data_IF_835433791816
#
_entry.id   IF_835433791816
#
_cell.length_a   1.000
_cell.length_b   1.000
_cell.length_c   1.000
_cell.angle_alpha   90.00
_cell.angle_beta   90.00
_cell.angle_gamma   90.00
#
_symmetry.space_group_name_H-M   'P 1'
#
loop_
_entity.id
_entity.type
_entity.pdbx_description
1 polymer ?
#
# COMPACT_ATOMS: atom_id res chain seq x y z
N UNK A 1 16.43 60.06 21.51
CA UNK A 1 15.80 57.87 21.40
C UNK A 1 14.68 58.66 22.05
N UNK A 2 13.66 57.81 21.07
CA UNK A 2 13.37 56.41 20.82
C UNK A 2 12.11 56.10 22.05
N UNK A 3 11.94 54.67 21.62
CA UNK A 3 11.40 54.16 20.48
C UNK A 3 9.66 53.81 20.32
N UNK A 4 8.84 53.58 19.23
CA UNK A 4 9.12 52.10 17.87
C UNK A 4 9.26 50.78 19.50
N UNK A 5 7.78 50.08 19.12
CA UNK A 5 7.51 49.32 18.19
C UNK A 5 5.76 49.43 18.60
N UNK A 6 5.00 48.81 17.57
CA UNK A 6 4.98 48.60 16.28
C UNK A 6 4.24 47.10 16.23
N UNK A 7 3.11 46.90 16.59
CA UNK A 7 1.83 45.49 16.44
C UNK A 7 2.14 45.50 15.14
N UNK A 8 2.57 44.24 14.74
CA UNK A 8 2.63 43.61 13.24
C UNK A 8 0.92 43.25 13.19
N UNK A 9 0.43 43.54 12.10
CA UNK A 9 -0.88 42.93 11.78
C UNK A 9 -0.43 41.62 11.01
N UNK A 10 -1.08 40.74 11.89
CA UNK A 10 -0.85 39.36 10.95
C UNK A 10 -1.58 39.49 9.97
N UNK A 11 -1.19 39.52 8.82
CA UNK A 11 -1.87 39.08 7.30
C UNK A 11 -3.03 37.92 7.59
N UNK A 12 -3.87 37.90 7.59
CA UNK A 12 -5.07 36.91 7.49
C UNK A 12 -4.49 36.26 5.59
N UNK A 13 -4.72 34.80 5.93
CA UNK A 13 -3.83 34.07 4.58
C UNK A 13 -4.70 34.18 3.62
N UNK A 14 -4.10 35.13 2.48
CA UNK A 14 -4.45 34.65 1.37
C UNK A 14 -5.15 33.71 0.84
N UNK A 15 -6.35 33.89 0.50
CA UNK A 15 -7.32 33.18 -0.27
C UNK A 15 -7.09 32.01 -1.49
N UNK A 16 -7.45 31.14 -1.73
CA UNK A 16 -6.45 30.43 -2.99
C UNK A 16 -7.72 31.17 -4.22
N UNK A 17 -8.46 31.93 -3.85
CA UNK A 17 -9.42 32.80 -4.65
C UNK A 17 -9.02 34.15 -4.95
N UNK A 18 -8.15 34.52 -4.04
CA UNK A 18 -7.06 36.02 -4.02
C UNK A 18 -5.98 35.58 -5.18
N UNK A 19 -5.47 34.47 -4.88
CA UNK A 19 -4.57 33.81 -6.23
C UNK A 19 -5.74 33.47 -6.55
N UNK A 20 -4.90 33.16 -8.35
CA UNK A 20 -6.08 32.77 -9.42
C UNK A 20 -6.64 33.91 -9.79
N UNK A 21 -7.03 35.39 -8.96
CA UNK A 21 -7.72 36.17 -9.94
C UNK A 21 -6.70 36.65 -10.68
N UNK A 22 -7.38 37.65 -11.71
CA UNK A 22 -6.70 38.38 -12.60
C UNK A 22 -5.79 37.24 -13.66
N UNK A 23 -5.26 36.08 -13.48
CA UNK A 23 -4.57 35.66 -13.94
C UNK A 23 -5.13 34.58 -15.37
N UNK A 24 -4.76 33.96 -16.11
CA UNK A 24 -5.44 33.13 -17.33
C UNK A 24 -5.14 31.81 -17.19
N UNK A 25 -5.92 31.38 -17.39
CA UNK A 25 -6.67 30.05 -17.23
C UNK A 25 -5.25 29.13 -17.18
N UNK A 26 -4.28 29.21 -17.85
CA UNK A 26 -3.30 28.40 -17.71
C UNK A 26 -1.83 28.80 -16.01
N UNK A 27 -2.12 30.08 -15.96
CA UNK A 27 -1.49 30.39 -15.06
C UNK A 27 -2.51 29.69 -13.61
N UNK A 28 -3.73 29.68 -13.67
CA UNK A 28 -4.46 29.12 -12.84
C UNK A 28 -4.48 27.34 -12.39
N UNK A 29 -4.10 26.75 -13.44
CA UNK A 29 -4.21 25.61 -13.86
C UNK A 29 -2.76 24.97 -12.97
N UNK A 30 -1.68 26.13 -13.45
CA UNK A 30 -0.61 25.88 -12.69
C UNK A 30 -0.73 26.34 -10.88
N UNK A 31 -1.13 27.26 -10.64
CA UNK A 31 -1.14 27.79 -9.15
C UNK A 31 -2.36 26.36 -8.37
N UNK A 32 -3.03 25.88 -8.94
CA UNK A 32 -3.92 25.01 -8.60
C UNK A 32 -3.22 23.22 -8.30
N UNK A 33 -2.12 23.03 -9.45
CA UNK A 33 -1.79 22.12 -9.36
C UNK A 33 -0.86 22.18 -8.08
N UNK A 34 -0.15 22.91 -8.18
CA UNK A 34 0.97 23.46 -7.25
C UNK A 34 0.43 23.45 -5.47
N UNK A 35 -0.75 23.82 -5.30
CA UNK A 35 -1.84 23.72 -4.52
C UNK A 35 -2.31 22.23 -4.25
N UNK A 36 -2.10 21.16 -4.41
CA UNK A 36 -2.59 20.13 -4.60
C UNK A 36 -1.51 19.25 -4.79
N UNK A 37 -0.28 19.42 -5.15
CA UNK A 37 0.97 18.73 -5.17
C UNK A 37 1.43 19.22 -3.27
N UNK A 38 1.28 20.47 -2.90
CA UNK A 38 1.63 20.72 -1.48
C UNK A 38 0.43 20.06 -0.39
N UNK A 39 -0.06 20.19 -0.53
CA UNK A 39 -1.38 19.52 0.39
C UNK A 39 -1.04 17.42 0.10
N UNK A 40 -0.80 17.13 -0.76
CA UNK A 40 -0.56 15.49 -0.92
C UNK A 40 0.89 15.67 0.28
N UNK A 41 1.61 16.55 -0.24
CA UNK A 41 2.99 16.44 0.31
C UNK A 41 2.86 16.16 1.75
N UNK A 42 2.00 17.66 2.29
CA UNK A 42 1.26 17.33 3.43
C UNK A 42 1.06 16.09 4.58
N UNK A 43 0.02 15.47 3.85
CA UNK A 43 -0.83 14.12 3.88
C UNK A 43 0.34 12.99 3.93
N UNK A 44 1.01 12.80 3.04
CA UNK A 44 2.05 11.56 3.65
C UNK A 44 3.52 12.31 3.76
N UNK A 45 3.13 13.71 4.78
CA UNK A 45 4.41 14.20 5.67
C UNK A 45 5.46 14.26 5.00
N UNK A 46 5.80 14.84 3.60
CA UNK A 46 6.77 15.29 3.34
C UNK A 46 6.76 16.60 2.96
N UNK A 47 8.25 17.17 3.04
CA UNK A 47 8.89 18.27 3.97
C UNK A 47 8.59 19.71 2.21
N UNK A 48 8.57 18.75 0.83
CA UNK A 48 8.17 19.38 -0.22
C UNK A 48 7.36 19.12 -1.09
N UNK A 49 6.86 19.55 -2.01
CA UNK A 49 6.12 19.18 -3.27
C UNK A 49 6.62 18.16 -4.34
N UNK A 50 7.85 18.10 -4.24
CA UNK A 50 8.85 18.03 -5.14
C UNK A 50 8.96 16.25 -5.74
N UNK A 51 8.81 15.79 -4.90
CA UNK A 51 8.60 14.47 -5.16
C UNK A 51 7.06 13.84 -5.66
N UNK A 52 6.32 14.75 -5.60
CA UNK A 52 4.83 14.36 -6.09
C UNK A 52 4.29 14.36 -7.88
N UNK A 53 4.80 13.57 -8.60
CA UNK A 53 4.54 13.63 -9.87
C UNK A 53 2.93 13.90 -10.31
N UNK A 54 3.45 15.03 -11.09
CA UNK A 54 1.53 15.49 -11.36
C UNK A 54 0.84 14.54 -12.22
N UNK A 55 1.21 13.61 -12.86
CA UNK A 55 0.61 12.66 -13.37
C UNK A 55 0.49 11.60 -12.64
N UNK A 56 1.31 11.34 -11.60
CA UNK A 56 1.20 10.28 -10.63
C UNK A 56 0.06 9.77 -9.89
N UNK A 57 -0.10 8.28 -9.97
CA UNK A 57 -1.40 7.92 -9.39
C UNK A 57 -1.46 8.00 -7.88
N UNK A 58 -1.94 8.29 -7.25
CA UNK A 58 -2.34 8.95 -5.63
C UNK A 58 -2.14 7.65 -4.93
N UNK A 59 -2.95 6.40 -5.53
CA UNK A 59 -3.08 5.20 -4.50
C UNK A 59 -1.79 4.62 -4.86
N UNK A 60 -1.16 4.69 -5.79
CA UNK A 60 0.49 4.12 -5.59
C UNK A 60 1.33 5.13 -5.34
N UNK A 61 1.06 6.15 -4.63
CA UNK A 61 1.99 7.60 -3.94
C UNK A 61 1.00 7.01 -2.29
N UNK A 62 0.31 6.08 -2.08
CA UNK A 62 -0.16 5.60 -1.07
C UNK A 62 -0.81 6.15 0.01
N UNK A 63 -1.78 6.94 -1.21
CA UNK A 63 -3.40 6.83 -0.86
C UNK A 63 -4.42 5.97 -0.41
N UNK A 64 -4.78 5.99 0.48
CA UNK A 64 -5.83 5.29 1.06
C UNK A 64 -6.77 5.91 1.55
N UNK A 65 -8.23 5.61 2.23
CA UNK A 65 -9.70 6.43 2.53
C UNK A 65 -9.14 7.31 3.56
N UNK A 66 -8.16 7.20 4.24
CA UNK A 66 -7.89 8.25 5.96
C UNK A 66 -7.60 9.03 5.00
N UNK A 67 -6.04 9.15 4.26
CA UNK A 67 -5.11 10.25 3.46
C UNK A 67 -6.13 10.76 2.60
N UNK A 68 -6.70 10.48 1.92
CA UNK A 68 -8.14 11.18 0.82
C UNK A 68 -9.10 11.85 1.51
N UNK A 69 -9.66 11.15 2.81
CA UNK A 69 -10.27 12.26 3.56
C UNK A 69 -9.95 13.41 4.05
N UNK A 70 -8.38 12.93 4.55
CA UNK A 70 -7.31 14.38 4.86
C UNK A 70 -6.94 15.24 4.05
N UNK A 71 -7.13 14.67 2.82
CA UNK A 71 -6.60 15.59 1.57
C UNK A 71 -7.54 16.46 0.79
N UNK A 72 -8.77 15.66 1.27
CA UNK A 72 -10.00 16.34 0.64
C UNK A 72 -10.44 17.12 1.86
N UNK A 73 -10.32 16.81 2.95
CA UNK A 73 -10.05 17.90 4.14
C UNK A 73 -9.37 19.58 4.18
N UNK A 74 -8.40 18.95 3.67
CA UNK A 74 -7.30 20.15 3.39
C UNK A 74 -7.50 20.97 2.40
N UNK A 75 -7.96 20.38 0.87
CA UNK A 75 -8.46 20.99 -0.12
C UNK A 75 -9.61 21.69 0.22
N UNK A 76 -10.68 21.39 0.77
CA UNK A 76 -11.93 21.95 1.19
C UNK A 76 -11.39 23.24 1.83
N UNK A 77 -10.90 23.24 2.68
CA UNK A 77 -10.65 24.37 3.84
C UNK A 77 -9.38 25.45 3.11
N UNK A 78 -8.47 24.83 2.06
CA UNK A 78 -7.86 25.70 1.34
C UNK A 78 -8.47 26.67 0.08
N UNK A 79 -9.76 25.61 -0.36
CA UNK A 79 -10.84 26.29 -1.99
C UNK A 79 -12.40 26.64 -1.48
N UNK A 80 -12.38 26.40 0.48
CA UNK A 80 -13.39 26.77 0.07
C UNK A 80 -14.97 26.03 -0.08
N UNK A 81 -14.41 25.01 -0.46
CA UNK A 81 -15.38 23.70 -1.85
C UNK A 81 -15.66 22.98 -0.65
N UNK A 82 -17.18 22.37 -1.33
CA UNK A 82 -17.57 21.56 -0.42
C UNK A 82 -17.48 19.91 -1.64
N UNK A 83 -16.14 19.60 -1.25
CA UNK A 83 -15.21 18.62 -1.98
C UNK A 83 -16.24 17.32 -1.72
N UNK A 84 -16.69 16.42 -2.95
CA UNK A 84 -17.28 14.76 -2.32
C UNK A 84 -16.19 13.78 -1.77
N UNK A 85 -16.27 12.66 -1.13
CA UNK A 85 -15.80 11.75 -0.63
C UNK A 85 -14.82 10.83 -1.19
N UNK A 86 -15.48 10.90 -2.45
CA UNK A 86 -14.51 9.93 -3.38
C UNK A 86 -13.39 10.54 -4.04
N UNK A 87 -13.68 11.87 -3.97
CA UNK A 87 -12.73 12.89 -5.59
C UNK A 87 -11.17 12.22 -5.79
N UNK A 88 -10.46 11.87 -4.65
CA UNK A 88 -9.65 11.31 -4.62
C UNK A 88 -9.47 10.13 -5.31
N UNK A 89 -10.24 9.59 -5.36
CA UNK A 89 -10.11 8.10 -6.42
C UNK A 89 -11.10 8.29 -7.56
N UNK A 90 -12.48 9.57 -7.67
CA UNK A 90 -12.80 9.72 -9.02
C UNK A 90 -11.65 10.53 -10.16
N UNK A 91 -10.65 11.22 -9.57
CA UNK A 91 -9.58 11.69 -9.74
C UNK A 91 -8.36 11.91 -9.45
N UNK A 92 -7.57 10.16 -9.51
CA UNK A 92 -6.36 9.96 -8.90
C UNK A 92 -4.89 10.30 -9.21
N UNK A 93 -5.00 11.67 -9.89
CA UNK A 93 -3.74 12.16 -10.10
C UNK A 93 -3.80 13.65 -9.56
N UNK A 94 -2.41 14.51 -9.24
CA UNK A 94 -2.49 15.57 -9.07
C UNK A 94 -3.19 16.49 -9.79
N UNK A 95 -3.18 16.49 -11.25
CA UNK A 95 -3.18 17.13 -12.61
C UNK A 95 -4.72 16.69 -12.50
N UNK A 96 -5.55 15.72 -12.36
CA UNK A 96 -7.06 15.59 -12.54
C UNK A 96 -7.86 16.17 -11.16
N UNK A 97 -7.22 16.15 -10.06
CA UNK A 97 -7.70 16.89 -8.76
C UNK A 97 -7.81 18.48 -9.17
N UNK A 98 -6.35 19.18 -9.48
CA UNK A 98 -6.11 20.99 -9.63
C UNK A 98 -7.19 20.91 -10.89
N UNK A 99 -7.14 20.47 -11.81
CA UNK A 99 -8.63 20.33 -12.88
C UNK A 99 -9.65 20.57 -12.52
N UNK A 100 -9.97 19.31 -11.90
CA UNK A 100 -11.50 19.72 -11.20
C UNK A 100 -11.89 21.07 -10.13
N UNK A 101 -10.58 21.16 -9.00
CA UNK A 101 -10.89 22.49 -8.49
C UNK A 101 -11.03 23.49 -9.18
N UNK A 102 -10.47 24.07 -10.22
CA UNK A 102 -10.54 24.68 -11.43
C UNK A 102 -11.90 24.97 -11.94
N UNK A 103 -12.50 23.78 -12.20
CA UNK A 103 -13.84 23.57 -12.77
C UNK A 103 -14.95 24.18 -11.76
N UNK A 104 -14.64 23.80 -10.65
CA UNK A 104 -15.69 23.84 -9.20
C UNK A 104 -15.16 25.67 -8.74
N UNK A 105 -14.46 25.81 -8.72
CA UNK A 105 -14.15 27.22 -8.19
C UNK A 105 -14.23 28.15 -9.41
N UNK A 106 -14.71 28.09 -10.62
CA UNK A 106 -15.31 28.56 -11.82
C UNK A 106 -16.91 28.70 -11.52
N UNK A 107 -17.31 27.86 -11.29
CA UNK A 107 -19.05 27.42 -10.94
C UNK A 107 -19.14 27.97 -9.65
N UNK A 108 -18.72 28.36 -8.47
CA UNK A 108 -19.50 28.69 -7.57
C UNK A 108 -18.84 29.97 -7.38
N UNK A 109 -19.65 31.26 -7.54
CA UNK A 109 -20.19 32.41 -6.84
C UNK A 109 -21.10 32.24 -5.20
N UNK A 110 -20.78 33.15 -4.46
CA UNK A 110 -20.52 32.05 -3.26
C UNK A 110 -22.27 31.79 -2.46
N UNK A 111 -22.94 30.88 -1.79
CA UNK A 111 -24.19 31.06 -1.14
C UNK A 111 -24.76 29.52 -1.33
N UNK A 112 -25.55 29.43 0.26
CA UNK A 112 -25.95 28.14 0.06
C UNK A 112 -27.39 27.66 -0.51
N UNK A 113 -27.41 26.55 -0.73
CA UNK A 113 -28.47 25.18 -0.71
C UNK A 113 -29.33 25.28 -1.70
N UNK A 114 -29.56 23.83 -1.89
CA UNK A 114 -30.42 23.18 -2.97
C UNK A 114 -30.73 22.72 -4.27
N UNK A 115 -30.73 21.40 -4.10
CA UNK A 115 -30.95 20.65 -4.72
C UNK A 115 -30.66 19.92 -6.61
N UNK A 116 -31.05 18.70 -7.04
CA UNK A 116 -31.29 17.68 -7.50
C UNK A 116 -30.90 18.36 -9.26
N UNK A 117 -29.93 16.80 -9.32
CA UNK A 117 -30.01 15.95 -10.99
C UNK A 117 -30.46 16.56 -12.08
N UNK A 118 -29.45 16.54 -12.85
CA UNK A 118 -29.40 15.84 -14.29
C UNK A 118 -28.62 16.26 -15.27
N UNK A 119 -28.05 14.83 -15.59
CA UNK A 119 -27.61 14.48 -17.06
C UNK A 119 -26.29 15.32 -18.02
N UNK A 120 -25.43 15.21 -17.91
CA UNK A 120 -24.53 15.36 -18.92
C UNK A 120 -23.24 14.04 -19.32
N UNK A 121 -23.88 13.24 -20.42
CA UNK A 121 -23.37 12.22 -20.63
C UNK A 121 -21.64 12.51 -21.39
N UNK A 122 -20.54 12.58 -20.52
CA UNK A 122 -19.63 12.20 -21.47
C UNK A 122 -18.73 10.87 -21.20
N UNK A 123 -18.35 10.54 -22.23
CA UNK A 123 -18.46 8.91 -22.41
C UNK A 123 -16.90 8.40 -21.42
N UNK A 124 -17.05 8.00 -20.59
CA UNK A 124 -16.73 6.84 -19.99
C UNK A 124 -17.13 5.18 -19.56
N UNK A 125 -16.04 4.88 -19.75
CA UNK A 125 -16.59 3.02 -19.36
C UNK A 125 -17.36 2.65 -17.99
N UNK A 126 -18.29 2.82 -18.06
CA UNK A 126 -18.68 2.71 -16.60
C UNK A 126 -18.17 1.24 -16.23
N UNK A 127 -17.29 0.60 -14.66
CA UNK A 127 -17.52 -0.41 -14.00
C UNK A 127 -19.13 -0.64 -13.96
N UNK A 128 -19.44 -1.77 -14.50
CA UNK A 128 -20.77 -2.27 -14.16
C UNK A 128 -21.04 -2.65 -12.56
N UNK A 129 -22.62 -2.70 -12.64
CA UNK A 129 -22.75 -3.80 -10.52
C UNK A 129 -22.54 -4.89 -11.23
N UNK A 130 -21.72 -5.74 -11.99
CA UNK A 130 -21.19 -6.72 -12.14
C UNK A 130 -19.74 -6.92 -11.33
N UNK A 131 -18.95 -5.42 -11.17
CA UNK A 131 -18.06 -5.73 -10.65
C UNK A 131 -17.94 -5.35 -8.78
N UNK A 132 -19.02 -5.23 -8.07
CA UNK A 132 -19.69 -5.25 -6.74
C UNK A 132 -20.09 -6.89 -7.07
N UNK A 133 -20.69 -7.41 -7.97
CA UNK A 133 -21.15 -8.78 -7.70
C UNK A 133 -20.51 -9.84 -6.80
N UNK A 134 -19.72 -10.05 -7.33
CA UNK A 134 -18.24 -10.66 -7.11
C UNK A 134 -18.09 -10.25 -5.55
N UNK A 135 -18.02 -9.20 -4.92
CA UNK A 135 -17.38 -8.91 -3.42
C UNK A 135 -18.89 -8.84 -2.33
N UNK A 136 -20.15 -8.29 -3.39
CA UNK A 136 -21.19 -8.94 -2.66
C UNK A 136 -21.20 -10.04 -2.24
N UNK A 137 -21.06 -11.10 -3.12
CA UNK A 137 -21.28 -12.71 -3.36
C UNK A 137 -20.25 -13.17 -2.12
N UNK A 138 -18.80 -12.92 -2.21
CA UNK A 138 -18.01 -13.27 -1.52
C UNK A 138 -17.97 -12.65 0.00
N UNK A 139 -18.52 -11.53 0.23
CA UNK A 139 -19.09 -10.88 1.76
C UNK A 139 -20.43 -11.61 2.65
N UNK A 140 -20.94 -12.22 1.42
CA UNK A 140 -22.49 -13.21 1.41
C UNK A 140 -22.13 -14.26 2.05
N UNK A 141 -21.54 -15.21 1.36
CA UNK A 141 -20.74 -16.41 2.03
C UNK A 141 -20.16 -16.52 3.07
N UNK A 142 -19.54 -15.22 3.32
CA UNK A 142 -18.21 -15.46 4.72
C UNK A 142 -19.54 -15.06 6.09
N UNK A 143 -20.87 -13.80 5.62
CA UNK A 143 -21.84 -13.97 6.59
C UNK A 143 -22.26 -15.10 6.96
N UNK A 144 -22.50 -16.17 6.03
CA UNK A 144 -23.15 -17.50 6.18
C UNK A 144 -22.43 -18.51 6.37
N UNK A 145 -20.63 -18.16 6.99
CA UNK A 145 -20.12 -19.49 6.96
C UNK A 145 -19.66 -19.94 6.38
N UNK A 146 -19.69 -19.61 4.73
CA UNK A 146 -19.74 -20.37 3.60
C UNK A 146 -18.15 -19.76 2.86
N UNK A 147 -17.35 -19.43 3.90
CA UNK A 147 -16.02 -18.98 3.14
C UNK A 147 -15.23 -19.81 2.10
N UNK A 148 -15.43 -21.37 2.63
CA UNK A 148 -14.35 -21.96 1.34
C UNK A 148 -15.39 -22.20 -0.24
N UNK A 149 -16.93 -21.80 -0.39
CA UNK A 149 -17.49 -21.60 -1.34
C UNK A 149 -17.30 -20.41 -2.07
N UNK A 150 -17.26 -19.05 -1.14
CA UNK A 150 -16.65 -17.79 -1.03
C UNK A 150 -15.03 -17.97 -2.21
N UNK A 151 -14.05 -18.85 -1.45
CA UNK A 151 -13.20 -19.27 -1.94
C UNK A 151 -13.12 -19.79 -3.79
N UNK A 152 -14.19 -20.59 -3.48
CA UNK A 152 -14.53 -21.74 -4.88
C UNK A 152 -14.57 -20.80 -5.98
N UNK A 153 -16.08 -19.81 -5.65
CA UNK A 153 -16.28 -18.77 -6.66
C UNK A 153 -14.87 -18.02 -6.63
N UNK A 154 -14.37 -17.00 -6.07
CA UNK A 154 -13.19 -16.71 -6.37
C UNK A 154 -11.78 -17.06 -7.08
N UNK A 155 -11.50 -18.61 -6.89
CA UNK A 155 -10.77 -19.11 -8.05
C UNK A 155 -11.33 -19.53 -9.30
N UNK A 156 -12.98 -19.55 -9.11
CA UNK A 156 -13.56 -19.57 -10.82
C UNK A 156 -13.21 -18.09 -11.38
N UNK A 157 -13.58 -17.47 -10.62
CA UNK A 157 -13.31 -16.00 -11.75
C UNK A 157 -11.95 -15.62 -11.46
N UNK A 158 -11.09 -15.96 -11.02
CA UNK A 158 -9.11 -15.41 -11.27
C UNK A 158 -9.33 -16.60 -12.61
N UNK A 159 -9.58 -17.83 -12.68
CA UNK A 159 -8.91 -18.56 -13.96
C UNK A 159 -9.53 -18.15 -15.36
N UNK A 160 -10.77 -17.18 -15.21
CA UNK A 160 -11.11 -16.33 -16.65
C UNK A 160 -10.22 -15.20 -16.55
N UNK A 161 -8.98 -14.46 -15.52
CA UNK A 161 -8.84 -13.53 -15.93
C UNK A 161 -7.55 -13.30 -17.00
N UNK A 162 -7.34 -12.44 -17.70
CA UNK A 162 -6.19 -12.84 -18.62
C UNK A 162 -4.48 -12.79 -18.26
N UNK A 163 -3.92 -13.47 -18.53
CA UNK A 163 -2.06 -13.68 -18.26
C UNK A 163 -1.05 -13.09 -18.77
N UNK A 164 -0.07 -13.18 -17.74
CA UNK A 164 0.92 -13.02 -18.91
C UNK A 164 2.65 -13.93 -18.04
N UNK A 165 3.05 -14.57 -19.06
CA UNK A 165 4.09 -15.59 -18.73
C UNK A 165 5.38 -15.33 -18.73
N UNK A 166 5.82 -14.17 -18.81
CA UNK A 166 7.37 -13.52 -18.72
C UNK A 166 7.49 -12.70 -18.59
N UNK A 167 8.59 -11.59 -17.65
CA UNK A 167 8.49 -10.37 -17.77
C UNK A 167 7.99 -9.37 -18.52
N UNK A 168 8.87 -9.62 -19.88
CA UNK A 168 8.91 -9.10 -21.11
C UNK A 168 6.85 -8.49 -21.52
N UNK A 169 6.40 -10.06 -20.86
CA UNK A 169 5.08 -9.61 -21.20
C UNK A 169 4.21 -9.10 -20.36
N UNK A 170 4.93 -8.54 -19.43
CA UNK A 170 4.05 -7.77 -18.11
C UNK A 170 3.94 -6.05 -18.78
N UNK A 171 4.89 -6.36 -19.29
CA UNK A 171 5.18 -4.49 -19.91
C UNK A 171 6.43 -3.55 -19.23
N UNK A 172 6.14 -2.11 -18.93
CA UNK A 172 7.00 -1.12 -18.23
C UNK A 172 7.87 -1.78 -17.09
N UNK A 173 8.08 -3.06 -16.41
CA UNK A 173 8.40 -3.89 -15.16
C UNK A 173 7.00 -3.07 -14.08
N UNK A 174 7.41 -3.67 -12.71
CA UNK A 174 6.91 -3.21 -11.76
C UNK A 174 7.68 -1.73 -11.19
N UNK A 175 7.61 -0.94 -11.10
CA UNK A 175 7.80 0.24 -10.38
C UNK A 175 7.78 0.41 -8.73
N UNK A 176 9.30 0.52 -8.12
CA UNK A 176 9.45 0.73 -6.86
C UNK A 176 8.77 1.95 -6.49
N UNK A 177 8.14 2.43 -5.20
CA UNK A 177 7.28 3.51 -4.49
C UNK A 177 8.39 3.59 -3.34
N UNK A 178 8.65 5.18 -3.46
CA UNK A 178 9.65 5.69 -2.02
C UNK A 178 8.94 6.33 -1.46
N UNK A 179 9.17 5.54 0.06
CA UNK A 179 8.22 5.70 1.36
C UNK A 179 8.94 6.51 2.44
N UNK A 180 10.49 6.44 1.86
CA UNK A 180 11.62 6.87 3.07
C UNK A 180 13.18 7.28 2.23
N UNK A 181 13.61 8.86 2.33
CA UNK A 181 14.55 9.43 2.06
C UNK A 181 15.71 9.50 3.15
N UNK A 182 16.97 8.48 2.62
CA UNK A 182 18.05 8.92 4.04
C UNK A 182 19.46 8.59 3.36
N UNK A 183 20.53 8.98 3.56
CA UNK A 183 21.76 9.20 3.04
C UNK A 183 22.61 7.61 3.80
N UNK A 184 21.53 6.64 4.80
CA UNK A 184 22.40 5.82 5.14
C UNK A 184 22.49 4.48 4.44
N UNK A 185 22.58 3.57 4.65
CA UNK A 185 23.19 1.99 4.03
C UNK A 185 23.14 1.24 4.53
N UNK A 186 22.85 -0.04 4.74
CA UNK A 186 21.57 -0.56 3.37
C UNK A 186 20.15 0.10 3.03
N UNK A 187 19.88 0.34 2.08
CA UNK A 187 18.16 0.48 1.51
C UNK A 187 18.02 -0.33 1.80
N UNK A 188 15.95 -0.12 2.19
CA UNK A 188 14.87 -1.01 1.98
C UNK A 188 13.89 -1.45 1.03
N UNK A 189 14.37 -2.30 0.73
CA UNK A 189 12.54 -2.87 -0.50
C UNK A 189 11.58 -4.21 0.25
N UNK A 190 10.56 -3.25 0.53
CA UNK A 190 9.27 -4.17 0.77
C UNK A 190 8.25 -4.42 -0.17
N UNK A 191 7.96 -5.53 -0.02
CA UNK A 191 7.21 -6.45 -0.83
C UNK A 191 5.93 -6.35 -0.14
N UNK A 192 4.94 -5.92 -1.23
CA UNK A 192 3.35 -5.59 -0.67
C UNK A 192 2.88 -7.40 -0.17
N UNK A 193 2.41 -7.72 0.27
CA UNK A 193 1.39 -8.75 0.90
C UNK A 193 0.39 -8.87 -0.53
N UNK A 194 -0.32 -10.03 -0.86
CA UNK A 194 -1.13 -10.74 -1.89
C UNK A 194 -2.73 -10.68 -1.35
N UNK A 195 -2.93 -10.33 -0.40
CA UNK A 195 -3.73 -10.35 0.57
C UNK A 195 -4.95 -8.98 -0.14
N UNK A 196 -6.19 -9.12 -0.55
CA UNK A 196 -6.99 -8.37 -1.31
C UNK A 196 -6.85 -6.48 -1.10
N UNK A 197 -6.56 -6.31 0.60
CA UNK A 197 -6.90 -5.03 0.85
C UNK A 197 -5.26 -4.42 1.10
N UNK A 198 -3.97 -5.41 0.67
CA UNK A 198 -2.75 -5.22 1.29
C UNK A 198 -2.14 -4.00 0.15
N UNK A 199 -1.03 -3.54 -0.25
CA UNK A 199 -0.40 -2.69 -0.69
C UNK A 199 0.42 -1.72 -0.42
N UNK A 200 1.53 -0.99 -1.11
CA UNK A 200 2.69 -0.44 -0.40
C UNK A 200 2.70 0.60 0.47
N UNK A 201 1.35 0.67 0.87
CA UNK A 201 0.94 1.95 1.89
C UNK A 201 1.23 1.37 3.40
N UNK A 202 0.78 0.10 3.49
CA UNK A 202 1.05 -0.80 4.66
C UNK A 202 2.79 -0.60 5.42
N UNK A 203 3.62 -0.44 4.43
CA UNK A 203 5.02 0.08 4.96
C UNK A 203 4.71 1.78 5.45
N UNK A 204 4.04 2.12 5.65
CA UNK A 204 4.40 3.62 5.38
C UNK A 204 4.53 4.05 6.77
N UNK A 205 4.03 3.57 7.81
CA UNK A 205 4.32 3.63 8.82
C UNK A 205 5.50 3.27 9.09
N UNK A 206 6.32 2.54 9.27
CA UNK A 206 7.10 1.42 9.51
C UNK A 206 8.46 2.49 8.65
N UNK A 207 8.36 3.22 7.25
CA UNK A 207 9.23 3.91 7.06
C UNK A 207 9.42 5.33 6.97
N UNK A 208 8.14 5.63 7.97
CA UNK A 208 8.62 6.75 8.60
C UNK A 208 9.49 6.49 10.12
N UNK A 209 10.23 5.78 10.78
CA UNK A 209 11.14 5.68 11.35
C UNK A 209 12.31 5.42 10.47
N UNK A 210 12.49 5.75 9.22
CA UNK A 210 13.40 5.80 8.70
C UNK A 210 13.63 6.41 8.22
N UNK A 211 13.29 7.86 8.06
CA UNK A 211 13.35 9.34 7.28
C UNK A 211 14.44 10.27 7.78
N UNK A 212 15.00 10.21 6.79
CA UNK A 212 16.69 10.63 7.23
C UNK A 212 17.74 9.84 7.95
N UNK A 213 17.86 8.68 7.51
CA UNK A 213 18.34 7.34 8.15
C UNK A 213 18.85 6.86 6.91
N UNK A 214 18.03 6.09 6.39
CA UNK A 214 17.85 5.26 4.80
C UNK A 214 16.99 5.19 4.14
N UNK A 215 16.85 4.99 2.84
CA UNK A 215 16.08 4.66 1.56
C UNK A 215 15.34 3.89 2.03
N UNK A 216 13.73 3.57 2.10
CA UNK A 216 12.81 2.60 2.08
C UNK A 216 11.94 2.91 0.63
N UNK A 217 11.82 1.66 0.13
CA UNK A 217 11.21 1.31 -1.26
C UNK A 217 10.26 0.08 -0.97
N UNK A 218 8.84 0.23 -1.88
CA UNK A 218 7.95 -0.57 -1.91
C UNK A 218 7.52 -1.20 -2.97
N UNK A 219 7.17 -2.49 -3.55
CA UNK A 219 6.92 -2.88 -4.32
C UNK A 219 5.91 -3.45 -4.40
N UNK A 220 4.26 -3.20 -5.02
CA UNK A 220 3.35 -3.81 -5.48
C UNK A 220 3.54 -5.39 -6.01
N UNK A 221 2.15 -5.80 -6.20
CA UNK A 221 1.60 -7.36 -6.59
C UNK A 221 0.86 -6.99 -8.29
N UNK A 222 1.48 -7.53 -9.12
CA UNK A 222 0.88 -7.43 -10.18
C UNK A 222 -0.49 -8.33 -10.16
N UNK A 223 -1.44 -7.34 -10.72
CA UNK A 223 -3.02 -8.41 -10.78
C UNK A 223 -4.26 -7.57 -9.87
N UNK A 224 -3.62 -6.78 -8.99
CA UNK A 224 -4.67 -5.55 -8.50
C UNK A 224 -4.79 -4.86 -9.12
N UNK A 225 -4.77 -4.19 -9.58
CA UNK A 225 -5.35 -2.89 -10.33
C UNK A 225 -6.56 -3.60 -11.64
N UNK A 226 -7.56 -2.87 -11.57
CA UNK A 226 -8.61 -3.45 -12.62
C UNK A 226 -7.81 -3.67 -13.92
N UNK A 227 -8.22 -4.57 -14.92
CA UNK A 227 -7.76 -4.91 -16.22
C UNK A 227 -6.52 -5.22 -15.66
N UNK A 228 -5.87 -5.43 -14.83
CA UNK A 228 -4.41 -5.98 -14.74
C UNK A 228 -3.79 -7.37 -14.76
N UNK A 229 -3.14 -7.95 -15.45
CA UNK A 229 -2.90 -9.14 -16.09
C UNK A 229 -2.40 -9.96 -15.06
N UNK A 230 -2.43 -11.56 -14.59
CA UNK A 230 -2.03 -12.26 -13.85
C UNK A 230 -1.04 -13.19 -13.81
N UNK A 231 0.39 -13.53 -12.97
CA UNK A 231 1.32 -14.43 -13.70
C UNK A 231 1.29 -15.58 -13.66
N UNK A 232 1.41 -16.46 -14.90
CA UNK A 232 0.98 -17.58 -14.70
C UNK A 232 1.61 -18.56 -13.36
N UNK A 233 2.70 -18.17 -13.12
CA UNK A 233 3.32 -19.25 -12.38
C UNK A 233 4.07 -18.17 -11.22
N UNK A 234 4.28 -19.35 -10.32
CA UNK A 234 5.28 -18.45 -8.88
C UNK A 234 6.40 -17.95 -9.67
N UNK A 235 7.53 -18.68 -10.37
CA UNK A 235 8.90 -18.23 -11.47
C UNK A 235 8.70 -16.94 -12.02
N UNK A 236 7.60 -16.49 -12.88
CA UNK A 236 7.61 -15.47 -13.68
C UNK A 236 6.85 -14.32 -12.83
N UNK A 237 6.31 -14.74 -11.84
CA UNK A 237 6.22 -13.63 -10.86
C UNK A 237 7.44 -13.77 -9.98
N UNK A 238 8.00 -14.28 -9.51
CA UNK A 238 9.14 -13.85 -9.16
C UNK A 238 10.32 -12.65 -9.67
N UNK A 239 10.40 -13.73 -11.03
CA UNK A 239 11.00 -12.83 -12.06
C UNK A 239 10.93 -11.10 -12.25
N UNK A 240 9.60 -11.06 -12.62
CA UNK A 240 9.14 -9.62 -12.10
C UNK A 240 9.57 -8.50 -11.06
N UNK A 241 9.22 -9.44 -9.41
CA UNK A 241 9.66 -8.69 -8.72
C UNK A 241 11.46 -8.18 -8.70
N UNK A 242 11.96 -9.21 -9.13
CA UNK A 242 13.65 -9.58 -9.39
C UNK A 242 14.06 -8.41 -9.95
N UNK A 243 13.50 -8.19 -11.62
CA UNK A 243 13.98 -7.05 -12.23
C UNK A 243 13.81 -5.75 -11.48
N UNK A 244 12.55 -5.77 -10.83
CA UNK A 244 12.86 -4.21 -10.30
C UNK A 244 13.07 -3.89 -8.94
N UNK A 245 13.99 -5.30 -8.43
CA UNK A 245 14.82 -4.68 -7.04
C UNK A 245 16.42 -5.02 -8.13
N UNK A 246 16.59 -5.70 -9.18
CA UNK A 246 17.70 -5.52 -9.46
C UNK A 246 18.01 -3.82 -10.74
N UNK A 247 17.28 -2.88 -10.86
CA UNK A 247 16.81 -1.77 -11.41
C UNK A 247 17.49 -0.47 -9.97
N UNK A 248 17.35 -1.66 -9.06
CA UNK A 248 17.70 -0.77 -7.30
C UNK A 248 19.04 -1.24 -6.58
N UNK A 249 19.91 -2.22 -6.83
CA UNK A 249 20.68 -2.91 -6.69
C UNK A 249 22.06 -1.90 -6.81
N UNK A 250 22.05 -1.48 -8.36
CA UNK A 250 22.86 -0.34 -8.43
C UNK A 250 23.26 0.72 -7.55
N UNK A 251 22.10 0.79 -7.06
CA UNK A 251 22.39 2.12 -5.86
C UNK A 251 23.08 2.22 -4.48
N UNK A 252 23.67 0.81 -4.19
CA UNK A 252 24.14 -0.20 -3.13
C UNK A 252 23.79 -0.88 -2.53
N UNK A 253 23.91 -1.93 -1.16
CA UNK A 253 23.29 -2.91 -0.75
C UNK A 253 22.08 -2.46 -0.28
N UNK A 254 21.43 -3.69 0.02
CA UNK A 254 19.99 -3.58 -0.11
C UNK A 254 19.16 -4.83 0.90
N UNK A 255 18.90 -4.63 1.51
CA UNK A 255 17.56 -5.36 2.50
C UNK A 255 16.53 -5.52 1.79
N UNK A 256 16.27 -7.15 1.54
CA UNK A 256 14.61 -7.40 1.10
C UNK A 256 13.58 -7.42 2.03
N UNK A 257 12.67 -6.90 2.52
CA UNK A 257 11.81 -7.19 3.47
C UNK A 257 10.32 -7.09 3.01
N UNK A 258 9.54 -8.35 4.29
CA UNK A 258 7.96 -8.40 3.62
C UNK A 258 7.10 -8.90 4.23
N UNK A 259 6.37 -8.69 5.00
CA UNK A 259 4.98 -8.59 5.53
C UNK A 259 4.08 -10.07 5.09
N UNK A 260 3.47 -10.46 6.08
CA UNK A 260 2.87 -11.92 5.67
C UNK A 260 2.94 -12.19 4.24
N UNK A 261 2.45 -12.57 3.17
CA UNK A 261 2.89 -13.02 2.17
C UNK A 261 3.63 -12.15 1.45
N UNK A 262 4.21 -10.87 1.44
CA UNK A 262 4.62 -10.09 1.28
C UNK A 262 6.48 -10.46 1.67
N UNK A 263 6.74 -11.47 2.66
CA UNK A 263 7.97 -12.10 2.68
C UNK A 263 8.02 -13.34 1.91
N UNK A 264 6.96 -13.88 1.78
CA UNK A 264 6.81 -14.76 0.82
C UNK A 264 7.96 -14.40 -0.42
N UNK A 265 7.50 -13.62 -0.95
CA UNK A 265 7.47 -12.60 -2.28
C UNK A 265 9.23 -12.41 -1.92
N UNK A 266 9.77 -11.72 -1.13
CA UNK A 266 11.01 -10.71 -0.54
C UNK A 266 12.30 -12.12 -0.49
N UNK A 267 11.44 -13.32 0.40
CA UNK A 267 12.26 -14.64 0.19
C UNK A 267 12.73 -15.11 -1.06
N UNK A 268 11.69 -15.39 -1.79
CA UNK A 268 11.86 -15.68 -2.91
C UNK A 268 12.47 -14.95 -4.20
N UNK A 269 12.73 -13.98 -3.90
CA UNK A 269 13.63 -12.66 -4.70
C UNK A 269 14.56 -12.68 -4.08
N UNK A 270 15.27 -13.24 -2.93
CA UNK A 270 16.69 -13.32 -2.63
C UNK A 270 16.95 -14.35 -2.57
N UNK A 271 16.67 -15.52 -2.70
CA UNK A 271 16.81 -16.57 -3.45
C UNK A 271 16.92 -16.92 -5.05
N UNK A 272 16.38 -16.11 -5.87
CA UNK A 272 16.43 -15.89 -7.21
C UNK A 272 17.82 -14.59 -7.45
N UNK A 273 18.13 -14.19 -6.73
CA UNK A 273 18.70 -13.17 -6.61
C UNK A 273 20.53 -13.34 -6.63
N UNK A 274 20.74 -14.26 -5.28
CA UNK A 274 21.52 -15.34 -5.28
C UNK A 274 22.16 -16.37 -6.04
N UNK A 275 21.08 -17.09 -6.83
CA UNK A 275 20.78 -17.94 -7.76
C UNK A 275 21.96 -17.16 -9.38
N UNK A 276 21.57 -15.86 -9.19
CA UNK A 276 22.01 -14.75 -10.36
C UNK A 276 23.13 -14.24 -9.78
N UNK A 277 23.93 -14.82 -8.65
CA UNK A 277 24.88 -14.17 -8.26
C UNK A 277 24.97 -12.90 -7.92
N UNK A 278 23.69 -12.06 -7.39
CA UNK A 278 23.67 -10.38 -7.24
C UNK A 278 22.54 -10.34 -5.58
N UNK A 279 23.11 -10.91 -4.76
CA UNK A 279 22.29 -11.43 -3.25
C UNK A 279 22.31 -10.11 -2.84
N UNK A 280 20.97 -10.07 -1.95
CA UNK A 280 20.64 -8.71 -1.05
C UNK A 280 22.01 -9.05 -0.11
N UNK A 281 22.18 -8.01 0.89
CA UNK A 281 22.64 -7.79 2.25
C UNK A 281 21.77 -8.27 3.51
N UNK A 282 20.54 -8.58 3.15
CA UNK A 282 19.94 -9.25 3.72
C UNK A 282 18.60 -9.39 3.76
N UNK A 283 17.39 -10.41 4.36
CA UNK A 283 16.38 -10.56 4.50
C UNK A 283 15.73 -10.24 5.84
N UNK A 284 13.98 -9.56 5.94
CA UNK A 284 13.39 -9.30 6.89
C UNK A 284 11.82 -9.80 6.21
N UNK A 285 11.70 -10.77 7.27
CA UNK A 285 10.29 -11.51 7.38
C UNK A 285 9.42 -11.27 8.46
N UNK A 286 8.68 -10.33 8.47
CA UNK A 286 7.75 -10.16 9.30
C UNK A 286 6.27 -10.90 9.53
N UNK A 287 6.53 -11.45 10.59
CA UNK A 287 5.33 -12.61 10.87
C UNK A 287 4.48 -13.12 9.28
N UNK A 288 5.51 -13.96 8.41
CA UNK A 288 6.01 -14.45 7.58
C UNK A 288 5.43 -16.08 8.12
N UNK A 289 4.65 -16.70 7.26
CA UNK A 289 4.36 -18.15 7.65
C UNK A 289 4.59 -18.68 6.01
N UNK A 290 5.15 -19.91 6.34
CA UNK A 290 5.34 -21.18 4.66
C UNK A 290 3.63 -21.32 4.50
N UNK A 291 4.10 -21.43 3.01
CA UNK A 291 2.89 -21.50 2.78
C UNK A 291 1.81 -23.15 2.47
N UNK A 292 2.40 -24.00 3.67
CA UNK A 292 2.01 -25.26 4.03
C UNK A 292 0.36 -25.24 4.15
N UNK A 293 0.04 -26.68 4.11
CA UNK A 293 -1.39 -27.36 4.99
C UNK A 293 -1.78 -27.40 6.22
N UNK A 294 -0.22 -27.21 6.76
CA UNK A 294 -0.24 -27.10 8.55
C UNK A 294 0.06 -25.87 9.08
N UNK A 295 0.17 -24.83 8.02
CA UNK A 295 0.46 -23.37 8.48
C UNK A 295 -0.07 -22.60 9.83
N UNK A 296 0.04 -22.43 11.08
CA UNK A 296 -0.77 -22.31 12.33
C UNK A 296 -1.23 -21.16 11.56
N UNK A 297 -1.75 -20.02 10.78
CA UNK A 297 -2.13 -19.08 10.40
C UNK A 297 -3.67 -19.39 9.83
N UNK A 298 -3.41 -20.71 8.90
CA UNK A 298 -4.84 -21.28 8.91
C UNK A 298 -6.09 -21.32 9.88
N UNK A 299 -5.39 -21.85 11.28
CA UNK A 299 -6.23 -21.28 13.14
C UNK A 299 -7.35 -20.16 12.69
N UNK A 300 -6.52 -18.73 11.82
CA UNK A 300 -7.06 -18.05 12.11
C UNK A 300 -7.89 -17.49 10.90
N UNK A 301 -8.33 -18.13 9.87
CA UNK A 301 -9.06 -18.01 8.40
C UNK A 301 -10.12 -17.31 8.91
N UNK A 302 -10.84 -17.45 9.49
CA UNK A 302 -12.27 -16.05 9.71
C UNK A 302 -11.86 -15.63 10.33
N UNK A 303 -10.44 -15.05 11.16
CA UNK A 303 -10.26 -13.54 11.69
C UNK A 303 -9.90 -12.95 11.00
N UNK A 304 -9.23 -13.50 10.00
CA UNK A 304 -8.47 -13.34 8.65
C UNK A 304 -9.23 -12.59 7.72
N UNK A 305 -10.02 -12.89 7.62
CA UNK A 305 -11.07 -12.40 6.59
C UNK A 305 -12.33 -10.94 7.14
N UNK A 306 -12.52 -11.51 8.29
CA UNK A 306 -13.17 -10.47 9.50
C UNK A 306 -12.06 -9.16 9.41
N UNK A 307 -10.74 -9.78 9.63
CA UNK A 307 -9.67 -8.91 9.98
C UNK A 307 -9.34 -7.18 8.78
N UNK A 308 -9.30 -8.14 7.57
CA UNK A 308 -9.69 -7.50 6.20
C UNK A 308 -11.48 -6.58 5.55
N UNK A 309 -11.95 -7.46 6.32
CA UNK A 309 -13.12 -6.49 5.87
C UNK A 309 -13.43 -5.72 6.99
N UNK A 310 -12.49 -5.00 8.22
CA UNK A 310 -12.53 -4.43 9.04
C UNK A 310 -11.39 -3.26 8.63
N UNK A 311 -10.69 -3.30 7.63
CA UNK A 311 -9.36 -3.21 6.82
C UNK A 311 -10.00 -1.99 5.86
N UNK A 312 -11.16 -2.52 5.14
CA UNK A 312 -11.64 -2.00 3.67
C UNK A 312 -11.81 -0.42 4.10
N UNK A 313 -11.73 0.43 4.83
CA UNK A 313 -11.17 1.99 5.33
C UNK A 313 -10.18 1.98 4.36
N UNK A 314 -9.09 1.28 3.56
CA UNK A 314 -7.93 1.14 3.15
C UNK A 314 -7.89 1.14 1.71
N UNK A 315 -8.70 0.16 1.35
CA UNK A 315 -9.14 0.40 -0.49
C UNK A 315 -10.02 -0.51 -0.39
N UNK A 316 -10.64 -0.25 -1.24
CA UNK A 316 -12.46 -0.64 -1.98
C UNK A 316 -11.81 -2.31 -2.27
N UNK A 317 -12.71 -3.03 -1.64
CA UNK A 317 -12.87 -4.81 -2.19
C UNK A 317 -13.37 -4.70 -3.76
N UNK A 318 -12.43 -4.79 -4.67
CA UNK A 318 -13.31 -4.99 -5.71
C UNK A 318 -12.90 -6.16 -6.01
N UNK A 319 -13.45 -6.51 -7.76
CA UNK A 319 -13.61 -8.24 -8.33
C UNK A 319 -11.96 -7.89 -8.24
N UNK A 320 -10.82 -7.53 -9.14
CA UNK A 320 -9.90 -7.21 -9.31
C UNK A 320 -9.00 -7.77 -7.96
N UNK A 321 -8.48 -7.37 -6.81
CA UNK A 321 -8.49 -7.69 -5.42
C UNK A 321 -8.52 -8.60 -5.47
N UNK A 322 -10.06 -9.04 -4.99
CA UNK A 322 -10.73 -10.50 -4.62
C UNK A 322 -9.82 -11.28 -5.56
N UNK A 323 -9.96 -11.55 -6.56
CA UNK A 323 -9.53 -12.63 -7.41
C UNK A 323 -8.10 -12.52 -7.82
N UNK A 324 -7.34 -11.75 -7.65
CA UNK A 324 -5.83 -11.60 -7.29
C UNK A 324 -5.19 -12.74 -6.20
N UNK A 325 -6.19 -12.04 -4.85
CA UNK A 325 -5.82 -12.68 -3.68
C UNK A 325 -5.84 -14.31 -4.13
N UNK A 326 -7.17 -14.69 -4.46
CA UNK A 326 -7.43 -15.77 -4.34
C UNK A 326 -6.68 -16.41 -5.42
N UNK A 327 -6.01 -16.48 -6.70
CA UNK A 327 -5.22 -16.62 -7.45
C UNK A 327 -3.52 -16.22 -7.10
N UNK A 328 -3.60 -15.66 -6.16
CA UNK A 328 -2.14 -16.11 -5.18
C UNK A 328 -2.20 -17.08 -3.93
N UNK A 329 -3.35 -16.93 -3.55
CA UNK A 329 -3.43 -18.35 -2.79
C UNK A 329 -3.69 -19.68 -2.83
N UNK A 330 -4.13 -19.63 -4.39
CA UNK A 330 -4.25 -20.84 -4.70
C UNK A 330 -2.92 -21.75 -5.36
N UNK A 331 -2.53 -20.69 -6.27
CA UNK A 331 -1.67 -21.14 -7.22
C UNK A 331 0.15 -21.42 -6.37
N UNK A 332 -0.16 -20.63 -5.25
CA UNK A 332 1.29 -20.94 -3.95
C UNK A 332 0.40 -21.76 -2.72
N UNK A 333 -0.13 -22.60 -2.82
CA UNK A 333 -0.20 -23.38 -1.73
C UNK A 333 0.93 -24.43 -1.85
N UNK A 334 1.59 -24.85 -0.75
CA UNK A 334 2.49 -25.67 -0.48
C UNK A 334 3.68 -25.50 -0.91
N UNK A 335 4.07 -23.99 -1.52
CA UNK A 335 5.44 -23.13 -1.21
C UNK A 335 6.37 -23.42 -0.05
N UNK A 336 7.77 -23.54 -0.14
CA UNK A 336 8.20 -24.01 1.27
C UNK A 336 9.70 -23.27 0.84
N UNK A 337 10.03 -22.12 1.77
CA UNK A 337 11.37 -21.56 2.17
C UNK A 337 12.46 -22.70 1.59
N UNK A 338 13.38 -22.38 1.13
CA UNK A 338 14.76 -22.78 0.80
C UNK A 338 15.90 -22.41 1.90
N UNK A 339 16.96 -22.74 2.18
CA UNK A 339 17.79 -21.53 3.00
C UNK A 339 18.19 -21.00 2.33
N UNK A 340 18.55 -19.99 2.88
CA UNK A 340 19.64 -18.67 1.83
C UNK A 340 21.20 -18.56 2.59
N UNK A 341 21.68 -18.06 1.76
CA UNK A 341 22.98 -17.80 2.43
C UNK A 341 23.32 -16.85 3.37
N UNK A 342 22.03 -15.62 2.51
CA UNK A 342 22.22 -13.90 3.09
C UNK A 342 21.49 -14.02 4.64
N UNK A 343 22.37 -12.95 6.10
CA UNK A 343 21.56 -12.60 6.93
C UNK A 343 20.24 -12.73 6.72
N UNK A 344 19.24 -13.47 7.46
CA UNK A 344 18.00 -13.53 7.40
C UNK A 344 17.00 -13.25 8.90
N UNK A 345 16.57 -11.94 9.33
CA UNK A 345 15.47 -11.82 10.11
C UNK A 345 14.29 -12.58 10.29
N UNK A 346 13.42 -13.06 11.27
CA UNK A 346 12.12 -13.38 11.51
C UNK A 346 11.81 -12.28 13.06
N UNK A 347 10.96 -11.13 12.14
CA UNK A 347 10.06 -10.82 13.32
C UNK A 347 8.66 -11.59 13.29
N UNK A 348 8.44 -12.21 14.53
CA UNK A 348 7.46 -12.53 15.23
C UNK A 348 6.42 -12.01 15.89
N UNK A 349 4.95 -11.65 15.46
CA UNK A 349 3.79 -11.43 16.53
C UNK A 349 4.40 -12.21 18.10
N UNK A 350 4.30 -11.02 19.34
CA UNK A 350 3.70 -11.42 20.49
C UNK A 350 2.41 -11.61 20.85
N UNK A 351 1.70 -11.35 20.29
CA UNK A 351 0.22 -11.58 19.99
C UNK A 351 -0.09 -12.33 19.17
N UNK A 352 -0.75 -13.01 19.86
CA UNK A 352 -2.31 -13.83 18.80
C UNK A 352 -3.10 -13.36 18.15
N UNK A 353 -3.47 -13.44 17.03
CA UNK A 353 -4.96 -13.00 16.50
C UNK A 353 -5.95 -12.67 17.18
N UNK A 354 -6.38 -13.78 17.77
CA UNK A 354 -7.47 -13.75 19.01
C UNK A 354 -6.59 -14.71 20.46
N UNK A 355 -6.76 -14.02 21.38
CA UNK A 355 -6.42 -15.04 22.81
C UNK A 355 -6.59 -15.79 23.02
N UNK A 356 -7.39 -16.98 23.01
CA UNK A 356 -8.38 -18.54 23.19
C UNK A 356 -9.39 -18.85 21.77
N UNK A 357 -8.72 -20.12 22.05
CA UNK A 357 -9.47 -21.21 20.88
C UNK A 357 -10.61 -21.62 21.94
N UNK A 358 -11.64 -22.23 21.38
CA UNK A 358 -12.42 -23.45 22.04
C UNK A 358 -12.03 -23.99 23.34
N UNK A 359 -10.81 -24.52 23.58
CA UNK A 359 -9.82 -25.38 24.51
C UNK A 359 -9.24 -24.38 25.43
N UNK A 360 -9.53 -23.17 25.24
CA UNK A 360 -8.45 -22.15 26.23
C UNK A 360 -7.36 -20.88 25.18
N UNK A 361 -6.65 -20.22 25.86
CA UNK A 361 -5.74 -19.77 25.75
C UNK A 361 -4.52 -20.42 24.62
N UNK A 362 -4.30 -19.87 23.71
CA UNK A 362 -3.44 -20.72 22.85
C UNK A 362 -1.72 -20.57 23.45
N UNK A 363 -1.14 -21.24 23.10
CA UNK A 363 0.37 -21.33 23.71
C UNK A 363 0.90 -20.63 22.15
N UNK A 364 2.58 -20.01 22.58
CA UNK A 364 3.51 -19.53 21.57
C UNK A 364 3.73 -20.19 20.55
N UNK A 365 3.94 -21.26 20.24
CA UNK A 365 4.20 -22.50 19.37
C UNK A 365 2.88 -23.17 18.76
N UNK A 366 1.32 -23.03 19.23
CA UNK A 366 0.58 -23.04 18.37
C UNK A 366 0.41 -22.16 17.50
N UNK A 367 0.46 -20.67 17.13
CA UNK A 367 0.14 -19.72 16.06
C UNK A 367 0.97 -18.74 16.20
N UNK A 368 2.22 -18.78 16.77
CA UNK A 368 3.82 -17.91 15.94
C UNK A 368 4.10 -18.79 14.38
N UNK A 369 4.68 -17.72 13.76
CA UNK A 369 5.10 -18.48 12.58
C UNK A 369 6.57 -19.19 12.72
N UNK A 370 6.20 -20.67 12.47
CA UNK A 370 7.41 -21.30 12.32
C UNK A 370 7.97 -21.12 10.88
N UNK A 371 9.71 -21.30 11.50
CA UNK A 371 10.30 -20.42 10.14
C UNK A 371 11.55 -20.96 10.59
N UNK A 372 12.21 -22.11 10.15
CA UNK A 372 13.22 -23.15 10.68
C UNK A 372 14.97 -22.42 10.16
N UNK A 373 14.66 -21.71 9.06
CA UNK A 373 15.89 -21.58 8.04
C UNK A 373 16.39 -19.87 8.53
N UNK A 374 15.65 -19.43 8.97
CA UNK A 374 16.10 -17.70 10.14
C UNK A 374 16.69 -17.79 11.18
N UNK A 375 17.82 -16.69 10.44
CA UNK A 375 19.15 -16.51 10.98
C UNK A 375 19.67 -16.12 12.82
N UNK A 376 18.05 -15.21 12.85
CA UNK A 376 17.86 -14.61 13.87
C UNK A 376 16.33 -14.17 14.31
N UNK A 377 15.96 -14.64 15.13
CA UNK A 377 14.45 -14.38 15.45
C UNK A 377 14.19 -13.86 16.68
N UNK A 378 13.22 -12.64 16.58
CA UNK A 378 13.03 -11.29 17.60
C UNK A 378 11.43 -11.09 17.11
N UNK A 379 10.95 -11.32 18.90
CA UNK A 379 9.61 -11.44 18.84
C UNK A 379 8.86 -9.74 18.93
N UNK A 380 8.09 -8.88 18.80
CA UNK A 380 7.75 -7.59 18.63
C UNK A 380 6.42 -7.67 18.96
N UNK A 381 5.93 -6.35 19.83
CA UNK A 381 4.56 -6.20 20.22
C UNK A 381 3.24 -6.07 19.15
N UNK A 382 2.65 -6.78 19.54
CA UNK A 382 1.39 -6.70 18.60
C UNK A 382 1.11 -8.42 17.97
N UNK A 383 -0.19 -8.70 16.96
CA UNK A 383 -0.66 -9.10 16.49
C UNK A 383 -0.21 -9.22 14.67
N UNK A 384 -0.39 -10.60 13.96
CA UNK A 384 0.00 -10.21 12.79
C UNK A 384 -0.43 -9.01 11.63
N UNK A 385 -1.64 -8.41 11.94
CA UNK A 385 -1.68 -7.01 12.20
C UNK A 385 -0.67 -5.70 12.61
N UNK A 386 -1.53 -5.75 13.71
CA UNK A 386 -1.08 -4.83 14.40
C UNK A 386 0.39 -4.00 15.15
N UNK A 387 1.17 -5.37 14.44
CA UNK A 387 2.78 -5.47 14.55
C UNK A 387 3.13 -4.45 13.33
N UNK A 388 2.33 -3.98 12.25
CA UNK A 388 2.76 -3.12 11.45
C UNK A 388 1.91 -1.88 11.50
N UNK A 389 0.84 -1.84 12.26
CA UNK A 389 0.08 -0.63 12.62
C UNK A 389 0.44 0.06 13.51
N UNK A 390 -0.22 -0.68 15.12
CA UNK A 390 0.29 0.38 16.00
C UNK A 390 1.32 0.28 16.59
N UNK A 391 2.02 -0.73 16.28
CA UNK A 391 3.37 -1.08 17.11
C UNK A 391 4.48 -0.98 15.68
N UNK A 392 4.23 -0.39 14.26
CA UNK A 392 4.94 0.29 13.15
C UNK A 392 6.66 0.08 12.99
N UNK A 393 6.83 1.77 14.65
CA UNK A 393 8.12 1.69 15.06
C UNK A 393 8.73 1.00 16.30
N UNK A 394 7.98 0.28 16.48
CA UNK A 394 9.04 -0.81 17.24
C UNK A 394 9.42 -2.03 16.26
N UNK A 395 8.35 -2.54 15.42
CA UNK A 395 9.51 -3.46 13.98
C UNK A 395 10.14 -2.54 13.26
N UNK A 396 9.93 -1.44 12.92
CA UNK A 396 11.30 -0.46 12.70
C UNK A 396 12.36 -0.24 12.93
N UNK A 397 12.05 -0.01 14.64
CA UNK A 397 13.56 -0.22 15.37
C UNK A 397 14.61 -1.56 15.75
N UNK A 398 12.96 -2.46 15.33
CA UNK A 398 13.88 -4.16 15.60
C UNK A 398 14.66 -4.52 13.86
N UNK A 399 14.62 -4.14 12.97
CA UNK A 399 14.75 -3.84 11.68
C UNK A 399 16.03 -3.25 11.83
N UNK A 400 16.22 -2.21 12.21
CA UNK A 400 17.67 -1.31 12.29
C UNK A 400 18.19 -1.75 13.41
N UNK A 401 18.29 -1.98 14.31
CA UNK A 401 18.74 -3.00 15.34
C UNK A 401 19.37 -3.97 14.62
N UNK A 402 19.02 -4.86 13.96
CA UNK A 402 19.15 -6.15 13.39
C UNK A 402 20.60 -6.02 12.28
N UNK A 403 19.68 -4.94 11.25
CA UNK A 403 20.53 -4.12 10.38
C UNK A 403 22.30 -3.60 10.79
N UNK A 404 22.12 -3.13 11.52
CA UNK A 404 23.33 -2.29 12.60
C UNK A 404 24.38 -3.39 12.86
N UNK A 405 23.87 -4.90 13.32
CA UNK A 405 24.77 -6.15 14.27
C UNK A 405 25.00 -6.82 12.60
N UNK A 406 24.23 -7.35 12.09
CA UNK A 406 24.25 -8.65 10.91
C UNK A 406 24.40 -8.16 9.55
N UNK A 407 24.61 -6.59 9.12
CA UNK A 407 24.14 -6.28 7.82
C UNK A 407 25.51 -5.33 7.45
#
# INVERSE_FOLDING_TARGET
GGAGTGAGRDAAPVSVRDRLTGRSADEQRHVLLELVRAQIALVLGFATADGIEPEGSLVDAGFDSLTAVELRNRLGAATGLRLPPTLVFDRPTPTALAAHLGEELAVAPGGADEQAASGGAGRHERTGPADEGLSVLFREACKAGKVDQGYELLRSAAALRPTFASPEDFGEGLRAVRLASGPGSPSLICFSSFAALAGVHGYARLAADFRGVSDVWALSVPGFLAGERLPETWETLVEVQVQAVLERIGDGPLVLAGSSGGGLLAHAAAARLEELGAPPAGVVLMDTFPATEDSPLLKFQAELVSGMFDREHFASLDSARLTAMSWYFDRFAGWTPKPLSVPTLLLRASEPIIAAGPDGPYQPHEWQTPWDTAHTVVDVPGNHFTMMEAWAGTTARAVQEWIEKHV
#
